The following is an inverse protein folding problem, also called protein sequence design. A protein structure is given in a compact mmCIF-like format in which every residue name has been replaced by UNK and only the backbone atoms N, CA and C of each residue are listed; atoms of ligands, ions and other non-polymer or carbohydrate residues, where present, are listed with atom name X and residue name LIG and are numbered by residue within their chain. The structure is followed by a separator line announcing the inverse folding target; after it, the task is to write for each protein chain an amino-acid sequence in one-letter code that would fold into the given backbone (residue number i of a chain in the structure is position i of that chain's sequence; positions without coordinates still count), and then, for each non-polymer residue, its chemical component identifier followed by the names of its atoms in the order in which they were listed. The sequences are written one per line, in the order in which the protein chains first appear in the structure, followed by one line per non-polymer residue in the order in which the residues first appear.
data_IF_285911013590
#
_entry.id   IF_285911013590
#
_cell.length_a   1.000
_cell.length_b   1.000
_cell.length_c   1.000
_cell.angle_alpha   90.00
_cell.angle_beta   90.00
_cell.angle_gamma   90.00
#
_symmetry.space_group_name_H-M   'P 1'
#
loop_
_entity.id
_entity.type
_entity.pdbx_description
1 polymer ?
#
# COMPACT_ATOMS: atom_id res chain seq x y z
N UNK A 1 18.40 10.76 -19.75
CA UNK A 1 19.31 11.38 -19.01
C UNK A 1 18.62 12.55 -18.13
N UNK A 2 18.22 13.27 -18.96
CA UNK A 2 17.62 14.50 -18.49
C UNK A 2 16.28 14.37 -17.88
N UNK A 3 15.30 13.58 -18.16
CA UNK A 3 14.43 12.82 -17.49
C UNK A 3 14.22 12.34 -15.91
N UNK A 4 15.62 11.57 -16.16
CA UNK A 4 15.77 11.12 -15.16
C UNK A 4 16.72 12.17 -13.92
N UNK A 5 16.76 13.41 -14.22
CA UNK A 5 17.22 14.31 -13.30
C UNK A 5 16.02 15.29 -12.96
N UNK A 6 15.31 15.64 -13.89
CA UNK A 6 13.98 16.21 -13.56
C UNK A 6 13.30 14.99 -12.47
N UNK A 7 13.07 14.01 -12.77
CA UNK A 7 12.27 13.27 -11.26
C UNK A 7 13.53 12.98 -10.18
N UNK A 8 14.44 13.02 -9.93
CA UNK A 8 15.10 13.28 -8.82
C UNK A 8 15.04 14.68 -8.58
N UNK A 9 15.13 15.53 -8.66
CA UNK A 9 14.69 16.67 -8.82
C UNK A 9 13.50 17.20 -7.61
N UNK A 10 12.28 16.92 -8.52
CA UNK A 10 10.70 16.48 -8.57
C UNK A 10 10.43 15.31 -6.55
N UNK A 11 11.25 14.81 -6.57
CA UNK A 11 11.75 13.82 -5.61
C UNK A 11 11.99 14.97 -4.22
N UNK A 12 13.26 15.41 -4.50
CA UNK A 12 13.82 16.55 -4.06
C UNK A 12 12.73 17.64 -2.85
N UNK A 13 12.02 17.93 -4.65
CA UNK A 13 11.25 18.98 -3.84
C UNK A 13 9.78 18.46 -2.82
N UNK A 14 9.48 17.39 -3.37
CA UNK A 14 8.36 16.36 -2.62
C UNK A 14 8.91 16.29 -1.14
N UNK A 15 9.92 15.49 -0.58
CA UNK A 15 10.92 15.59 0.80
C UNK A 15 10.70 16.98 1.49
N UNK A 16 10.88 17.57 0.66
CA UNK A 16 11.05 19.13 1.51
C UNK A 16 9.75 19.44 1.73
N UNK A 17 8.66 19.36 0.50
CA UNK A 17 7.38 19.80 1.08
C UNK A 17 6.95 19.10 2.75
N UNK A 18 7.24 17.53 2.62
CA UNK A 18 6.91 16.71 3.55
C UNK A 18 7.24 17.37 4.64
N UNK A 19 8.52 17.74 5.24
CA UNK A 19 9.03 17.80 6.38
C UNK A 19 8.91 19.23 6.25
N UNK A 20 8.46 20.52 5.89
CA UNK A 20 8.14 21.56 6.00
C UNK A 20 6.44 21.60 6.30
N UNK A 21 5.65 20.49 5.81
CA UNK A 21 4.03 20.75 6.23
C UNK A 21 4.67 20.08 7.91
N UNK A 22 5.20 19.08 8.43
CA UNK A 22 5.14 18.77 9.37
C UNK A 22 5.66 19.97 10.31
N UNK A 23 6.14 20.44 10.34
CA UNK A 23 6.75 21.83 10.46
C UNK A 23 6.03 22.95 10.65
N UNK A 24 5.06 22.76 9.80
CA UNK A 24 3.94 24.17 9.97
C UNK A 24 2.66 24.00 11.03
N UNK A 25 2.59 22.60 10.98
CA UNK A 25 1.52 22.33 12.61
C UNK A 25 2.20 22.42 13.36
N UNK A 26 3.42 23.02 13.76
CA UNK A 26 4.41 22.72 14.92
C UNK A 26 4.66 24.33 15.22
N UNK A 27 5.17 24.95 13.87
CA UNK A 27 5.13 26.38 13.73
C UNK A 27 5.48 26.90 13.01
N UNK A 28 3.94 27.35 12.55
CA UNK A 28 3.41 28.00 11.30
C UNK A 28 4.45 29.27 11.24
N UNK A 29 4.90 29.71 10.38
CA UNK A 29 5.76 30.94 9.78
C UNK A 29 5.19 31.52 8.23
N UNK A 30 5.95 32.38 8.10
CA UNK A 30 6.09 33.30 6.47
C UNK A 30 6.74 32.47 6.24
N UNK A 31 8.11 32.35 6.79
CA UNK A 31 8.95 31.29 5.96
C UNK A 31 8.65 30.21 5.63
N UNK A 32 8.17 29.26 6.01
CA UNK A 32 7.38 28.08 6.32
C UNK A 32 6.16 28.20 5.05
N UNK A 33 5.23 28.96 5.19
CA UNK A 33 4.73 29.16 3.88
C UNK A 33 5.23 29.30 2.70
N UNK A 34 6.06 30.11 2.50
CA UNK A 34 7.10 30.42 1.41
C UNK A 34 7.70 29.41 0.60
N UNK A 35 8.06 28.50 1.60
CA UNK A 35 9.13 27.35 1.17
C UNK A 35 7.46 26.34 0.65
N UNK A 36 6.82 26.11 1.28
CA UNK A 36 5.53 25.06 0.93
C UNK A 36 5.00 25.62 -0.43
N UNK A 37 4.72 26.96 -1.01
CA UNK A 37 4.35 27.56 -1.62
C UNK A 37 5.16 27.26 -2.59
N UNK A 38 6.46 27.59 -3.05
CA UNK A 38 7.43 27.45 -3.69
C UNK A 38 7.56 26.37 -4.07
N UNK A 39 7.85 25.14 -3.57
CA UNK A 39 8.18 23.77 -3.34
C UNK A 39 6.92 23.11 -4.38
N UNK A 40 5.46 23.90 -3.84
CA UNK A 40 4.10 23.26 -4.97
C UNK A 40 4.31 23.53 -6.29
N UNK A 41 4.86 24.91 -6.83
CA UNK A 41 4.81 25.72 -7.38
C UNK A 41 6.06 25.14 -8.21
N UNK A 42 6.80 24.45 -8.19
CA UNK A 42 8.13 24.31 -8.58
C UNK A 42 8.06 22.71 -9.08
N UNK A 43 7.23 22.46 -8.20
CA UNK A 43 6.97 20.55 -8.66
C UNK A 43 6.16 20.60 -9.42
N UNK A 44 4.80 21.26 -9.41
CA UNK A 44 4.29 21.15 -11.18
C UNK A 44 4.71 21.81 -11.83
N UNK A 45 5.65 23.03 -11.98
CA UNK A 45 6.49 23.46 -13.18
C UNK A 45 7.44 22.48 -13.72
N UNK A 46 8.21 21.91 -12.79
CA UNK A 46 9.22 20.78 -13.55
C UNK A 46 8.47 19.87 -14.74
N UNK A 47 6.87 19.26 -14.04
CA UNK A 47 6.09 18.26 -14.54
C UNK A 47 5.10 18.92 -15.79
N UNK A 48 5.04 20.16 -15.41
CA UNK A 48 3.65 20.64 -16.45
C UNK A 48 3.73 20.10 -17.81
N UNK A 49 5.34 19.97 -18.48
CA UNK A 49 5.15 19.31 -19.99
C UNK A 49 4.67 18.17 -20.24
N UNK A 50 4.47 17.47 -18.85
CA UNK A 50 3.94 15.42 -18.56
C UNK A 50 2.02 15.71 -18.45
N UNK A 51 1.64 15.32 -19.34
CA UNK A 51 0.22 15.05 -19.23
C UNK A 51 -0.67 14.41 -18.11
N UNK A 52 -1.37 15.38 -17.45
CA UNK A 52 -1.72 15.54 -16.01
C UNK A 52 -2.13 13.83 -15.28
N UNK A 53 -2.79 13.18 -16.07
CA UNK A 53 -3.36 11.91 -16.42
C UNK A 53 -2.16 10.89 -16.01
N UNK A 54 -1.16 11.18 -16.43
CA UNK A 54 0.39 10.52 -16.32
C UNK A 54 1.59 11.37 -15.61
N UNK A 55 1.04 11.90 -14.82
CA UNK A 55 1.78 12.77 -13.57
C UNK A 55 2.18 12.00 -12.19
N UNK A 56 3.70 11.66 -11.99
CA UNK A 56 3.39 10.83 -10.94
C UNK A 56 3.14 11.71 -9.69
N UNK A 57 2.75 12.93 -9.52
CA UNK A 57 2.63 13.83 -8.29
C UNK A 57 1.47 14.16 -8.11
N UNK A 58 0.43 13.47 -9.39
CA UNK A 58 -1.07 14.05 -9.20
C UNK A 58 -1.34 13.08 -7.87
N UNK A 59 -1.53 12.13 -7.66
CA UNK A 59 -1.63 11.40 -6.20
C UNK A 59 -1.37 12.33 -4.83
N UNK A 60 -0.65 12.83 -5.12
CA UNK A 60 0.43 13.70 -4.05
C UNK A 60 -0.66 14.82 -3.51
N UNK A 61 -1.17 15.70 -4.83
CA UNK A 61 -2.10 16.99 -5.50
C UNK A 61 -3.41 16.47 -4.39
N UNK A 62 -3.71 15.88 -5.08
CA UNK A 62 -5.12 14.83 -4.46
C UNK A 62 -5.03 14.80 -3.35
N UNK A 63 -4.05 13.18 -2.80
CA UNK A 63 -4.39 13.50 -1.00
C UNK A 63 -4.31 14.86 -0.37
N UNK A 64 -3.13 15.61 -1.03
CA UNK A 64 -3.20 17.11 -0.19
C UNK A 64 -4.32 17.89 -0.12
N UNK A 65 -5.23 17.99 -1.04
CA UNK A 65 -6.36 18.58 -0.58
C UNK A 65 -7.28 17.98 0.02
N UNK A 66 -6.98 16.83 -0.14
CA UNK A 66 -7.95 16.17 0.78
C UNK A 66 -7.91 16.04 2.07
N UNK A 67 -6.27 16.37 2.38
CA UNK A 67 -6.02 16.18 3.90
C UNK A 67 -6.39 17.66 4.53
N UNK A 68 -5.99 18.65 3.03
CA UNK A 68 -5.91 20.30 4.24
C UNK A 68 -7.35 20.84 4.41
N UNK A 69 -8.45 20.03 3.43
CA UNK A 69 -9.65 20.88 3.76
C UNK A 69 -10.48 20.36 4.53
N UNK A 70 -9.69 19.15 5.41
CA UNK A 70 -11.31 18.73 6.78
C UNK A 70 -10.45 19.62 7.52
N UNK A 71 -11.41 19.95 8.68
CA UNK A 71 -11.95 20.99 9.55
C UNK A 71 -11.08 20.83 10.89
N UNK A 72 -9.38 21.44 10.86
CA UNK A 72 -8.71 21.37 12.11
C UNK A 72 -9.46 22.15 13.39
N UNK A 73 -9.44 20.83 14.25
CA UNK A 73 -10.08 21.26 15.49
C UNK A 73 -8.76 21.95 16.29
N UNK A 74 -8.65 23.48 15.86
CA UNK A 74 -7.21 24.54 16.16
C UNK A 74 -7.74 24.79 17.93
N UNK A 75 -6.70 24.90 18.63
CA UNK A 75 -6.72 24.94 20.07
C UNK A 75 -5.92 26.19 20.04
N UNK A 76 -6.26 27.55 19.56
CA UNK A 76 -6.22 28.67 19.97
C UNK A 76 -5.09 29.60 20.82
N UNK A 77 -3.80 29.83 20.02
CA UNK A 77 -2.84 30.42 20.99
C UNK A 77 -2.95 31.89 20.35
N UNK A 78 -3.18 32.77 20.24
CA UNK A 78 -2.76 33.80 19.42
C UNK A 78 -2.18 34.43 19.81
N UNK A 79 -1.09 34.50 19.03
CA UNK A 79 0.04 35.70 18.65
C UNK A 79 -0.37 36.81 17.58
N UNK A 80 0.00 37.93 18.41
CA UNK A 80 -0.29 38.83 17.19
C UNK A 80 -0.11 39.24 15.64
N UNK A 81 1.06 38.58 15.38
CA UNK A 81 2.23 38.36 14.45
C UNK A 81 2.41 37.58 13.54
N UNK A 82 1.66 35.98 14.39
CA UNK A 82 2.31 34.86 13.79
C UNK A 82 1.03 34.30 13.14
N UNK A 83 1.12 33.65 11.73
CA UNK A 83 0.07 33.23 10.54
C UNK A 83 0.05 31.61 11.62
N UNK A 84 -1.58 31.85 11.77
CA UNK A 84 -2.23 30.48 12.04
C UNK A 84 -1.81 29.18 10.73
N UNK A 85 -1.86 28.26 11.68
CA UNK A 85 -1.42 26.86 10.80
C UNK A 85 -2.54 26.62 9.70
N UNK A 86 -3.85 26.46 10.36
CA UNK A 86 -5.17 26.62 9.53
C UNK A 86 -4.90 27.54 7.78
N UNK A 87 -4.35 28.95 8.71
CA UNK A 87 -4.07 29.65 6.78
C UNK A 87 -3.47 29.28 6.00
N UNK A 88 -1.89 28.58 6.55
CA UNK A 88 -1.15 28.01 5.76
C UNK A 88 -1.60 26.51 4.68
N UNK A 89 -2.34 25.69 5.78
CA UNK A 89 -3.23 24.62 5.17
C UNK A 89 -4.23 25.48 4.08
N UNK A 90 -4.98 26.31 4.26
CA UNK A 90 -6.14 26.74 3.12
C UNK A 90 -5.38 27.71 2.23
N UNK A 91 -4.35 28.06 2.40
CA UNK A 91 -3.17 28.89 1.05
C UNK A 91 -2.92 27.73 0.05
N UNK A 92 -1.91 26.56 0.91
CA UNK A 92 -1.93 25.70 0.17
C UNK A 92 -2.72 25.29 -0.41
N UNK A 93 -3.65 24.53 -0.27
CA UNK A 93 -4.89 24.01 -0.97
C UNK A 93 -5.47 24.50 -1.69
N UNK A 94 -5.39 25.92 -1.42
CA UNK A 94 -5.89 26.85 -3.11
C UNK A 94 -5.13 27.01 -4.32
N UNK A 95 -3.48 26.77 -3.90
CA UNK A 95 -2.26 27.02 -4.51
C UNK A 95 -2.48 25.68 -5.65
N UNK A 96 -3.09 24.41 -4.97
CA UNK A 96 -2.90 23.14 -5.44
C UNK A 96 -4.19 23.36 -6.37
N UNK A 97 -5.35 23.17 -6.03
CA UNK A 97 -6.45 23.75 -7.02
C UNK A 97 -6.39 24.54 -8.24
N UNK A 98 -5.79 25.95 -8.06
CA UNK A 98 -5.04 26.38 -8.86
C UNK A 98 -4.25 26.04 -9.82
N UNK A 99 -3.64 25.64 -9.38
CA UNK A 99 -2.34 24.95 -10.33
C UNK A 99 -2.70 23.52 -11.35
N UNK A 100 -4.14 23.03 -10.77
CA UNK A 100 -4.76 21.91 -11.53
C UNK A 100 -5.72 22.51 -12.41
N UNK A 101 -5.88 23.61 -12.37
CA UNK A 101 -7.13 24.13 -13.11
C UNK A 101 -6.71 24.93 -13.94
N UNK A 102 -5.35 25.35 -13.69
CA UNK A 102 -4.36 26.39 -14.68
C UNK A 102 -4.02 26.07 -16.15
N UNK A 103 -4.66 25.46 -17.12
CA UNK A 103 -4.09 25.25 -18.12
C UNK A 103 -2.60 25.98 -18.54
N UNK A 104 -2.38 27.55 -17.81
CA UNK A 104 -0.79 28.26 -17.76
C UNK A 104 -0.77 28.28 -16.26
N UNK A 105 0.35 28.24 -15.98
CA UNK A 105 0.90 28.09 -14.60
C UNK A 105 1.89 29.73 -14.36
N UNK A 106 1.89 30.21 -15.45
CA UNK A 106 2.71 31.77 -15.70
C UNK A 106 2.52 33.11 -15.12
N UNK A 107 0.90 33.13 -14.69
CA UNK A 107 0.38 33.91 -13.99
C UNK A 107 0.20 33.44 -12.32
N UNK A 108 0.80 32.14 -11.92
CA UNK A 108 0.65 31.85 -10.24
C UNK A 108 2.07 31.97 -10.36
N UNK A 109 2.85 32.30 -11.07
CA UNK A 109 4.92 32.26 -10.94
C UNK A 109 4.97 33.90 -10.76
N UNK A 110 4.26 34.84 -11.03
CA UNK A 110 4.39 36.42 -10.60
C UNK A 110 3.89 36.46 -9.12
N UNK A 111 3.17 35.85 -8.43
CA UNK A 111 2.66 35.89 -7.16
C UNK A 111 3.78 35.74 -5.74
N UNK A 112 4.10 36.63 -5.12
CA UNK A 112 4.78 35.98 -4.00
C UNK A 112 3.55 35.27 -2.77
N UNK A 113 4.04 34.66 -1.79
CA UNK A 113 4.11 33.89 -0.80
C UNK A 113 2.26 34.42 -0.20
N UNK A 114 2.96 35.85 0.10
CA UNK A 114 2.23 36.97 0.85
C UNK A 114 0.42 37.29 0.04
N UNK A 115 1.23 37.81 -1.16
CA UNK A 115 -0.11 38.14 -2.38
C UNK A 115 -1.07 36.64 -2.42
N UNK A 116 -1.06 35.72 -2.07
CA UNK A 116 -1.50 34.58 -2.77
C UNK A 116 -2.35 34.54 -1.07
N UNK A 117 -1.46 34.62 -0.07
CA UNK A 117 -1.86 34.61 1.19
C UNK A 117 -3.01 36.18 1.60
N UNK A 118 -2.99 36.93 0.94
CA UNK A 118 -4.09 38.09 0.89
C UNK A 118 -5.37 37.62 0.23
N UNK A 119 -5.09 37.47 -0.97
CA UNK A 119 -6.10 36.75 -1.66
C UNK A 119 -7.02 35.48 -1.24
N UNK A 120 -6.18 34.84 -0.77
CA UNK A 120 -7.42 33.44 -0.25
C UNK A 120 -7.63 33.87 1.35
N UNK A 121 -6.96 34.68 2.07
CA UNK A 121 -7.50 34.46 3.64
C UNK A 121 -8.18 35.86 3.49
N UNK A 122 -7.51 37.58 3.23
CA UNK A 122 -8.06 38.66 3.42
C UNK A 122 -9.57 38.60 2.27
N UNK A 123 -9.52 38.04 1.08
CA UNK A 123 -10.68 38.65 -0.35
C UNK A 123 -10.81 37.11 -0.48
N UNK A 124 -11.51 35.65 0.47
CA UNK A 124 -11.58 34.53 -0.14
C UNK A 124 -12.73 34.73 -1.26
N UNK A 125 -12.39 34.31 -2.34
CA UNK A 125 -13.43 33.63 -3.59
C UNK A 125 -13.36 32.49 -3.30
N UNK A 126 -14.35 31.82 -3.26
CA UNK A 126 -15.58 30.85 -3.37
C UNK A 126 -15.08 30.73 -4.67
N UNK A 127 -13.88 29.06 -5.17
CA UNK A 127 -14.35 29.05 -6.27
C UNK A 127 -14.46 27.50 -5.98
N UNK A 128 -15.60 26.84 -6.75
CA UNK A 128 -15.64 25.44 -6.48
C UNK A 128 -14.87 24.48 -7.50
N UNK A 129 -14.08 23.80 -6.55
CA UNK A 129 -13.12 22.95 -7.11
C UNK A 129 -13.89 21.42 -6.74
N UNK A 130 -13.93 20.75 -8.10
CA UNK A 130 -14.47 19.50 -8.43
C UNK A 130 -13.00 18.45 -8.57
N UNK A 131 -12.58 17.79 -7.22
CA UNK A 131 -11.97 16.87 -7.32
C UNK A 131 -11.84 15.55 -8.17
N UNK A 132 -13.13 15.27 -8.50
CA UNK A 132 -13.17 14.03 -9.12
C UNK A 132 -12.77 13.55 -10.21
N UNK A 133 -12.55 14.68 -11.03
CA UNK A 133 -12.30 14.59 -12.70
C UNK A 133 -10.51 13.52 -12.06
N UNK A 134 -9.79 14.31 -11.18
CA UNK A 134 -8.02 13.62 -11.35
C UNK A 134 -8.63 12.87 -9.58
N UNK A 135 -9.70 12.19 -9.32
CA UNK A 135 -9.39 10.90 -8.60
C UNK A 135 -9.59 9.79 -9.85
N UNK A 136 -10.91 10.08 -10.56
CA UNK A 136 -11.02 9.13 -12.12
C UNK A 136 -9.64 8.93 -12.56
N UNK A 137 -8.99 9.79 -13.15
CA UNK A 137 -7.64 9.91 -13.64
C UNK A 137 -6.68 8.53 -12.85
N UNK A 138 -6.48 9.13 -10.88
CA UNK A 138 -5.51 7.97 -10.33
C UNK A 138 -6.69 6.18 -10.23
N UNK A 139 -8.18 6.35 -10.02
CA UNK A 139 -8.61 5.32 -10.45
C UNK A 139 -8.46 4.59 -11.61
N UNK A 140 -8.30 4.98 -13.04
CA UNK A 140 -8.14 4.95 -14.31
C UNK A 140 -6.45 4.49 -14.51
N UNK A 141 -5.74 4.81 -14.06
CA UNK A 141 -4.44 4.58 -13.74
C UNK A 141 -3.91 3.37 -12.74
N UNK A 142 -4.98 3.09 -12.00
CA UNK A 142 -4.98 1.44 -10.55
C UNK A 142 -4.06 2.14 -9.80
N UNK A 143 -4.12 3.48 -9.71
CA UNK A 143 -3.80 4.06 -8.02
C UNK A 143 -4.56 4.21 -7.22
N UNK A 144 -5.52 4.48 -7.36
CA UNK A 144 -6.74 4.55 -6.18
C UNK A 144 -7.86 3.60 -7.01
N UNK A 145 -8.39 3.22 -5.78
CA UNK A 145 -10.00 1.78 -5.62
C UNK A 145 -10.84 2.65 -6.49
N UNK A 146 -11.27 2.14 -7.28
CA UNK A 146 -12.38 2.73 -8.13
C UNK A 146 -13.26 2.89 -6.85
N UNK A 147 -14.03 4.39 -6.74
CA UNK A 147 -14.70 4.22 -5.37
C UNK A 147 -16.43 4.19 -6.57
N UNK A 148 -17.28 2.86 -5.45
CA UNK A 148 -18.39 2.22 -6.17
C UNK A 148 -19.17 3.17 -6.56
N UNK A 149 -19.49 3.42 -7.92
CA UNK A 149 -20.50 4.05 -8.34
C UNK A 149 -21.79 3.79 -7.67
N UNK A 150 -22.12 5.07 -7.09
CA UNK A 150 -23.74 4.66 -6.49
C UNK A 150 -24.60 4.42 -7.17
N UNK A 151 -24.83 3.30 -6.96
CA UNK A 151 -26.24 2.16 -7.39
C UNK A 151 -26.99 3.66 -8.00
N UNK A 152 -26.67 3.82 -9.78
CA UNK A 152 -27.85 3.98 -10.57
C UNK A 152 -29.16 3.67 -10.03
N UNK A 153 -29.93 4.60 -9.68
CA UNK A 153 -31.49 4.51 -9.82
C UNK A 153 -32.28 3.49 -10.87
N UNK A 154 -31.98 2.68 -10.01
CA UNK A 154 -32.73 1.33 -10.57
C UNK A 154 -34.67 1.85 -10.72
N UNK A 155 -34.44 2.08 -11.55
CA UNK A 155 -36.50 2.13 -11.99
C UNK A 155 -36.68 0.71 -11.27
N UNK A 156 -36.79 0.49 -10.08
CA UNK A 156 -37.45 -0.45 -9.50
C UNK A 156 -39.20 -0.25 -9.79
N UNK A 157 -39.93 -1.19 -10.70
CA UNK A 157 -41.27 -1.29 -10.74
C UNK A 157 -41.61 -2.56 -10.23
N UNK A 158 -42.23 -2.57 -9.36
CA UNK A 158 -42.75 -3.31 -7.86
C UNK A 158 -43.84 -4.63 -8.68
N UNK A 159 -43.13 -5.74 -8.60
CA UNK A 159 -44.07 -6.92 -8.49
C UNK A 159 -43.29 -8.06 -8.42
N UNK A 160 -43.17 -9.24 -7.86
CA UNK A 160 -44.35 -9.76 -6.82
C UNK A 160 -43.77 -11.05 -5.79
N UNK A 161 -43.84 -10.98 -4.86
CA UNK A 161 -44.63 -12.20 -3.72
C UNK A 161 -44.06 -13.09 -4.26
N UNK A 162 -42.78 -13.74 -4.08
CA UNK A 162 -42.73 -15.57 -3.30
C UNK A 162 -41.96 -15.89 -1.92
N UNK A 163 -42.64 -16.34 -1.32
CA UNK A 163 -41.94 -16.52 -0.34
C UNK A 163 -41.30 -18.09 -0.26
N UNK A 164 -39.85 -18.40 -0.06
CA UNK A 164 -39.32 -19.68 0.23
C UNK A 164 -38.42 -19.87 1.55
N UNK A 165 -38.37 -21.09 1.59
CA UNK A 165 -38.57 -21.35 3.46
C UNK A 165 -36.80 -21.50 3.59
N UNK A 166 -36.48 -21.32 4.78
CA UNK A 166 -34.85 -20.97 5.38
C UNK A 166 -34.67 -22.29 5.61
N UNK A 167 -33.32 -22.96 5.19
CA UNK A 167 -33.34 -24.49 5.87
C UNK A 167 -31.96 -23.93 6.95
N UNK A 168 -32.29 -25.37 8.27
CA UNK A 168 -31.82 -25.06 9.64
C UNK A 168 -30.20 -25.20 9.79
N UNK A 169 -29.99 -23.95 10.58
CA UNK A 169 -28.56 -24.20 10.73
C UNK A 169 -28.18 -25.10 11.51
N UNK A 170 -27.32 -26.22 11.33
CA UNK A 170 -26.45 -26.95 12.13
C UNK A 170 -25.05 -26.22 12.57
N UNK A 171 -24.72 -27.03 13.71
CA UNK A 171 -23.58 -26.72 14.41
C UNK A 171 -22.44 -26.41 13.78
N UNK A 172 -22.08 -25.11 13.57
CA UNK A 172 -20.49 -24.87 13.23
C UNK A 172 -19.75 -25.68 13.90
N UNK A 173 -18.82 -26.79 13.28
CA UNK A 173 -17.71 -27.04 13.86
C UNK A 173 -16.72 -26.72 14.15
N UNK A 174 -15.63 -25.94 14.48
CA UNK A 174 -14.74 -25.19 15.13
C UNK A 174 -13.41 -25.04 13.89
N UNK A 175 -13.66 -24.30 13.14
CA UNK A 175 -12.38 -24.42 11.57
C UNK A 175 -11.27 -24.81 12.49
N UNK A 176 -10.78 -24.23 14.06
CA UNK A 176 -9.39 -24.85 14.61
C UNK A 176 -8.93 -25.77 14.78
N UNK A 177 -10.30 -26.59 15.21
CA UNK A 177 -10.00 -28.02 15.12
C UNK A 177 -9.29 -28.89 14.22
N UNK A 178 -10.41 -28.15 13.08
CA UNK A 178 -9.45 -29.01 11.10
C UNK A 178 -8.28 -28.99 11.06
N UNK A 179 -7.50 -27.40 11.66
CA UNK A 179 -6.32 -26.92 11.37
C UNK A 179 -5.63 -27.87 11.81
N UNK A 180 -5.50 -27.92 13.03
CA UNK A 180 -4.47 -28.83 14.42
C UNK A 180 -4.89 -30.44 13.90
N UNK A 181 -5.84 -31.08 13.22
CA UNK A 181 -5.83 -31.73 13.16
C UNK A 181 -5.23 -32.11 11.84
N UNK A 182 -5.28 -31.03 10.58
CA UNK A 182 -4.46 -31.17 9.37
C UNK A 182 -2.68 -30.79 9.76
N UNK A 183 -2.12 -30.37 10.52
CA UNK A 183 -0.65 -30.29 11.18
C UNK A 183 -0.17 -31.31 11.45
N UNK A 184 -0.88 -32.31 12.23
CA UNK A 184 -0.59 -33.71 12.57
C UNK A 184 -0.05 -34.72 11.61
N UNK A 185 -1.52 -35.05 10.65
CA UNK A 185 -1.61 -35.58 9.67
C UNK A 185 -0.38 -35.13 8.62
N UNK A 186 -0.29 -33.53 8.12
CA UNK A 186 0.35 -33.21 7.52
C UNK A 186 2.80 -33.82 8.25
N UNK A 187 2.26 -33.04 9.29
CA UNK A 187 3.81 -33.95 10.12
C UNK A 187 4.01 -35.38 10.38
N UNK A 188 2.66 -36.15 10.32
CA UNK A 188 2.85 -37.89 9.89
C UNK A 188 3.64 -37.96 8.76
N UNK A 189 2.99 -37.37 7.83
CA UNK A 189 3.52 -37.61 6.35
C UNK A 189 4.39 -37.19 6.01
N UNK A 190 5.35 -35.82 6.66
CA UNK A 190 6.16 -35.84 6.21
C UNK A 190 7.56 -36.91 6.94
N UNK A 191 7.02 -37.82 7.68
CA UNK A 191 7.64 -38.79 8.88
C UNK A 191 7.75 -39.90 7.08
N UNK A 192 6.61 -40.56 6.55
CA UNK A 192 6.21 -41.57 6.17
C UNK A 192 6.25 -41.37 4.87
N UNK A 193 6.38 -39.88 4.06
CA UNK A 193 5.84 -39.56 2.63
C UNK A 193 6.40 -38.60 2.56
N UNK A 194 7.75 -38.12 2.40
CA UNK A 194 8.03 -36.53 2.62
C UNK A 194 8.02 -35.58 1.16
N UNK A 195 8.46 -36.82 0.08
CA UNK A 195 8.18 -36.39 -1.48
C UNK A 195 6.67 -35.99 -1.58
N UNK A 196 5.59 -36.20 -0.62
CA UNK A 196 4.25 -35.88 -1.37
C UNK A 196 3.80 -34.71 -0.02
N UNK A 197 4.45 -35.07 0.80
CA UNK A 197 4.48 -33.92 2.15
C UNK A 197 5.18 -32.52 1.81
N UNK A 198 6.02 -32.20 1.39
CA UNK A 198 6.83 -31.13 0.65
C UNK A 198 5.91 -30.62 -0.09
N UNK A 199 5.45 -30.58 -1.51
CA UNK A 199 4.68 -29.76 -2.20
C UNK A 199 3.66 -29.58 -1.36
N UNK A 200 2.77 -30.04 -0.84
CA UNK A 200 1.79 -29.69 0.33
C UNK A 200 2.51 -28.32 0.91
N UNK A 201 3.37 -28.66 2.09
CA UNK A 201 4.00 -27.50 2.64
C UNK A 201 4.36 -26.46 2.16
N UNK A 202 4.85 -26.49 0.63
CA UNK A 202 5.27 -25.51 -0.08
C UNK A 202 4.33 -24.78 -0.87
N UNK A 203 2.86 -25.46 -0.97
CA UNK A 203 1.56 -24.25 -1.48
C UNK A 203 0.86 -23.91 -0.42
N UNK A 204 1.40 -23.86 1.16
CA UNK A 204 0.31 -23.32 2.12
C UNK A 204 0.32 -21.69 1.56
N UNK A 205 -1.09 -21.55 2.48
CA UNK A 205 -1.77 -20.10 1.67
C UNK A 205 -0.76 -19.35 2.79
N UNK A 206 -0.61 -17.57 2.24
CA UNK A 206 -0.09 -16.81 2.86
C UNK A 206 -0.98 -15.80 4.01
N UNK A 207 -1.08 -17.05 5.28
CA UNK A 207 -1.95 -16.83 6.08
C UNK A 207 -0.90 -16.85 7.93
N UNK A 208 -1.29 -16.01 8.91
CA UNK A 208 -1.13 -16.11 9.54
C UNK A 208 -0.71 -17.45 10.35
N UNK A 209 -1.34 -18.39 10.32
CA UNK A 209 -1.76 -19.69 11.00
C UNK A 209 -0.48 -20.49 10.14
N UNK A 210 -0.68 -20.60 8.90
CA UNK A 210 0.40 -21.36 8.34
C UNK A 210 2.00 -20.88 8.14
N UNK A 211 1.99 -19.49 8.68
CA UNK A 211 3.54 -19.17 8.41
C UNK A 211 3.96 -19.32 10.39
N UNK A 212 3.07 -19.35 10.79
CA UNK A 212 3.50 -19.63 12.45
C UNK A 212 3.75 -21.26 12.09
N UNK A 213 3.06 -22.11 11.83
CA UNK A 213 3.29 -23.21 11.99
C UNK A 213 4.80 -23.56 10.61
N UNK A 214 4.79 -23.36 9.43
CA UNK A 214 6.29 -23.06 9.03
C UNK A 214 7.69 -22.66 9.77
N UNK A 215 7.48 -21.66 10.87
CA UNK A 215 8.29 -20.91 11.49
C UNK A 215 8.25 -21.70 12.14
N UNK A 216 7.35 -22.80 13.42
CA UNK A 216 7.51 -23.62 14.35
C UNK A 216 8.32 -25.00 13.94
N UNK A 217 8.23 -25.52 12.55
CA UNK A 217 8.74 -26.90 12.02
C UNK A 217 10.05 -26.35 11.82
N UNK A 218 10.74 -25.18 11.44
CA UNK A 218 12.11 -24.63 11.82
C UNK A 218 12.78 -24.60 12.85
N UNK A 219 11.87 -23.77 13.50
CA UNK A 219 12.60 -23.52 15.15
C UNK A 219 12.78 -24.46 15.66
N UNK A 220 11.96 -25.75 15.67
CA UNK A 220 12.05 -26.95 16.62
C UNK A 220 13.16 -27.79 15.50
N UNK A 221 13.78 -27.79 14.62
CA UNK A 221 14.62 -28.49 13.38
C UNK A 221 13.26 -29.92 13.24
N UNK A 222 12.27 -29.94 13.16
CA UNK A 222 11.41 -30.96 12.44
C UNK A 222 11.73 -31.59 10.87
N UNK A 223 11.95 -30.63 10.30
CA UNK A 223 12.33 -30.96 9.05
C UNK A 223 13.99 -31.47 8.72
N UNK A 224 14.81 -30.97 9.41
CA UNK A 224 16.17 -31.63 9.78
C UNK A 224 16.19 -32.48 10.64
N UNK A 225 15.51 -32.82 11.38
CA UNK A 225 15.25 -34.35 11.95
C UNK A 225 15.00 -35.01 11.37
N UNK A 226 14.32 -34.52 9.77
CA UNK A 226 13.78 -35.76 9.03
C UNK A 226 14.73 -35.75 7.77
N UNK A 227 16.03 -35.11 8.04
CA UNK A 227 17.15 -35.16 6.90
C UNK A 227 16.34 -34.58 5.55
N UNK A 228 16.09 -33.26 5.87
CA UNK A 228 14.73 -32.62 4.86
C UNK A 228 15.51 -31.07 5.08
N UNK A 229 16.55 -30.89 3.66
CA UNK A 229 16.80 -29.78 3.69
C UNK A 229 15.60 -28.54 3.44
N UNK A 230 15.76 -27.49 4.62
CA UNK A 230 14.71 -26.65 5.11
C UNK A 230 15.03 -25.36 3.67
N UNK A 231 16.01 -25.18 3.41
CA UNK A 231 16.31 -23.98 2.81
C UNK A 231 15.83 -23.73 1.31
N UNK A 232 15.83 -25.04 0.37
CA UNK A 232 15.32 -25.05 -0.92
C UNK A 232 13.27 -25.60 -0.50
N UNK A 233 12.82 -25.74 0.73
CA UNK A 233 11.58 -25.49 0.66
C UNK A 233 10.96 -24.52 1.30
N UNK A 234 12.01 -23.66 1.73
CA UNK A 234 11.36 -22.32 2.21
C UNK A 234 11.71 -21.50 0.90
N UNK A 235 12.52 -21.24 -0.29
CA UNK A 235 12.44 -20.71 -1.56
C UNK A 235 11.39 -21.20 -2.10
N UNK A 236 11.40 -22.10 -2.14
CA UNK A 236 9.98 -22.93 -3.15
C UNK A 236 8.67 -22.37 -2.30
N UNK A 237 8.53 -22.69 -1.08
CA UNK A 237 7.49 -21.51 -0.55
C UNK A 237 7.15 -20.17 -0.42
N UNK A 238 8.09 -19.53 -0.82
CA UNK A 238 8.36 -17.84 -0.79
C UNK A 238 7.78 -18.01 -2.11
N UNK A 239 8.27 -18.53 -3.81
CA UNK A 239 8.39 -18.73 -4.78
C UNK A 239 7.23 -18.80 -5.13
N UNK A 240 6.15 -19.50 -4.29
CA UNK A 240 4.81 -20.03 -4.41
C UNK A 240 4.16 -18.62 -4.02
N UNK A 241 4.01 -18.53 -2.95
CA UNK A 241 3.48 -17.08 -2.40
C UNK A 241 3.58 -15.73 -3.48
N UNK A 242 4.66 -15.50 -4.07
CA UNK A 242 5.17 -14.49 -4.81
C UNK A 242 3.88 -14.88 -6.62
N UNK A 243 3.87 -15.88 -6.36
CA UNK A 243 3.17 -16.09 -7.52
C UNK A 243 1.59 -15.74 -7.12
N UNK A 244 1.03 -16.32 -5.95
CA UNK A 244 -0.55 -16.39 -5.49
C UNK A 244 -0.49 -14.01 -5.05
N UNK A 245 0.92 -14.02 -4.98
CA UNK A 245 0.75 -12.66 -4.60
C UNK A 245 0.32 -11.73 -5.61
N UNK A 246 1.09 -12.15 -6.90
CA UNK A 246 1.00 -11.40 -8.13
C UNK A 246 -0.66 -11.43 -8.66
N UNK A 247 -1.34 -13.33 -8.76
CA UNK A 247 -2.43 -13.32 -9.03
C UNK A 247 -3.72 -12.47 -8.50
N UNK A 248 -3.01 -12.25 -6.96
CA UNK A 248 -4.15 -11.01 -5.91
C UNK A 248 -4.17 -9.87 -6.38
N UNK A 249 -3.18 -9.51 -7.20
CA UNK A 249 -3.40 -8.19 -7.91
C UNK A 249 -3.72 -8.13 -8.73
N UNK A 250 -4.59 -9.16 -9.88
CA UNK A 250 -5.17 -8.77 -11.13
C UNK A 250 -6.97 -9.37 -11.00
N UNK A 251 -7.30 -8.24 -11.04
CA UNK A 251 -8.85 -8.61 -11.45
C UNK A 251 -9.34 -9.62 -12.01
N UNK A 252 -10.43 -10.82 -11.42
CA UNK A 252 -10.43 -11.84 -11.56
C UNK A 252 -11.03 -12.27 -13.26
N UNK A 253 -9.99 -12.84 -13.98
CA UNK A 253 -10.48 -13.47 -15.43
C UNK A 253 -11.76 -13.48 -15.90
N UNK A 254 -12.61 -12.87 -16.67
CA UNK A 254 -13.76 -12.99 -16.64
C UNK A 254 -14.23 -14.23 -17.37
N UNK A 255 -13.24 -14.71 -17.88
CA UNK A 255 -12.81 -16.20 -18.80
C UNK A 255 -13.39 -17.68 -17.54
N UNK A 256 -13.28 -17.30 -16.46
CA UNK A 256 -12.66 -18.47 -15.36
C UNK A 256 -14.62 -18.69 -14.81
N UNK A 257 -15.25 -17.51 -14.97
CA UNK A 257 -16.83 -17.79 -14.22
C UNK A 257 -17.83 -18.53 -14.58
N UNK A 258 -17.63 -18.93 -16.04
CA UNK A 258 -18.62 -19.89 -16.61
C UNK A 258 -18.26 -21.82 -16.94
N UNK A 259 -17.28 -22.11 -15.99
CA UNK A 259 -17.01 -23.39 -16.24
C UNK A 259 -16.64 -24.02 -15.12
N UNK A 260 -16.87 -24.08 -13.65
CA UNK A 260 -16.63 -24.88 -12.92
C UNK A 260 -17.72 -25.08 -12.00
N UNK A 261 -18.93 -26.12 -12.57
CA UNK A 261 -19.52 -26.48 -11.61
C UNK A 261 -19.42 -27.85 -10.35
N UNK A 262 -20.05 -27.59 -9.75
CA UNK A 262 -20.72 -28.39 -8.47
C UNK A 262 -19.18 -29.18 -7.57
N UNK A 263 -19.83 -28.35 -6.16
CA UNK A 263 -19.30 -29.58 -4.98
C UNK A 263 -17.73 -28.54 -4.78
N UNK A 264 -17.91 -27.72 -3.86
CA UNK A 264 -17.67 -27.84 -1.99
C UNK A 264 -17.83 -26.40 -2.02
N UNK A 265 -18.58 -26.20 -0.84
CA UNK A 265 -19.56 -25.39 -0.46
C UNK A 265 -18.56 -24.27 0.19
N UNK A 266 -17.11 -23.76 0.24
CA UNK A 266 -16.25 -22.76 0.86
C UNK A 266 -16.33 -22.08 -0.32
N UNK A 267 -16.99 -20.68 -0.71
CA UNK A 267 -16.65 -19.56 -1.38
C UNK A 267 -15.55 -19.14 0.08
N UNK A 268 -14.45 -19.17 -0.64
CA UNK A 268 -13.40 -17.82 -0.27
C UNK A 268 -13.21 -17.53 -1.10
N UNK A 269 -14.29 -16.31 -0.96
CA UNK A 269 -13.86 -14.65 -1.40
C UNK A 269 -12.37 -14.76 -1.21
N UNK A 270 -11.29 -15.04 -2.66
CA UNK A 270 -10.62 -13.93 -2.49
C UNK A 270 -10.49 -12.90 -2.61
N UNK A 271 -9.49 -12.43 -1.53
CA UNK A 271 -9.44 -11.25 -1.36
C UNK A 271 -8.44 -10.65 -2.96
N UNK A 272 -9.39 -9.90 -4.15
CA UNK A 272 -8.55 -9.66 -5.08
C UNK A 272 -8.64 -8.25 -4.69
N UNK A 273 -7.47 -7.58 -5.58
CA UNK A 273 -7.11 -6.36 -5.66
C UNK A 273 -5.60 -5.55 -5.03
N UNK A 274 -5.15 -4.27 -5.30
CA UNK A 274 -3.87 -4.08 -4.32
C UNK A 274 -3.53 -3.82 -2.87
N UNK A 275 -4.64 -4.20 -2.19
CA UNK A 275 -4.91 -4.17 -0.34
C UNK A 275 -4.67 -5.95 -0.19
N UNK A 276 -4.98 -6.96 -0.82
CA UNK A 276 -4.47 -8.00 -0.65
C UNK A 276 -3.08 -8.15 -0.77
N UNK A 277 -3.17 -7.75 -2.59
CA UNK A 277 -1.65 -8.29 -2.60
C UNK A 277 -0.69 -7.23 -1.61
N UNK A 278 -0.84 -6.51 -1.07
CA UNK A 278 -0.25 -5.38 -0.07
C UNK A 278 -0.28 -6.12 1.08
N UNK A 279 -1.35 -6.52 1.70
CA UNK A 279 -1.44 -7.62 3.22
C UNK A 279 -1.04 -8.84 2.73
N UNK A 280 -0.88 -9.26 1.68
CA UNK A 280 0.20 -11.02 1.80
C UNK A 280 1.69 -10.38 1.38
N UNK A 281 2.33 -9.35 0.98
CA UNK A 281 3.37 -8.92 0.78
C UNK A 281 4.12 -8.82 2.63
N UNK A 282 3.20 -7.97 2.96
CA UNK A 282 3.17 -7.26 4.67
C UNK A 282 3.89 -8.73 5.08
N UNK A 283 2.52 -10.17 5.08
CA UNK A 283 2.73 -10.72 5.92
C UNK A 283 4.19 -11.76 5.71
N UNK A 284 4.51 -12.06 4.36
CA UNK A 284 5.89 -12.51 3.46
C UNK A 284 6.79 -11.81 4.30
N UNK A 285 7.00 -10.41 4.30
CA UNK A 285 8.20 -9.55 4.81
C UNK A 285 8.09 -9.99 6.52
N UNK A 286 7.27 -9.95 6.88
CA UNK A 286 7.22 -10.42 8.22
C UNK A 286 7.74 -11.63 8.61
N UNK A 287 7.40 -12.90 7.96
CA UNK A 287 7.70 -14.12 8.24
C UNK A 287 9.43 -13.75 7.71
N UNK A 288 9.61 -13.51 6.45
CA UNK A 288 11.42 -13.51 5.86
C UNK A 288 11.96 -12.79 7.35
N UNK A 289 11.57 -11.49 7.67
CA UNK A 289 12.38 -10.44 8.28
C UNK A 289 12.26 -12.01 9.87
N UNK A 290 11.22 -12.45 10.57
CA UNK A 290 11.51 -13.83 11.42
C UNK A 290 12.39 -15.08 11.26
N UNK A 291 12.81 -14.99 10.11
CA UNK A 291 13.83 -16.04 9.64
C UNK A 291 14.90 -15.75 9.72
N UNK A 292 15.20 -14.43 9.33
CA UNK A 292 16.70 -14.20 9.52
C UNK A 292 17.07 -13.31 10.89
N UNK A 293 16.57 -13.06 11.72
CA UNK A 293 16.20 -12.42 12.76
C UNK A 293 16.52 -13.69 14.14
N UNK A 294 16.78 -14.93 13.23
CA UNK A 294 15.69 -15.98 14.56
C UNK A 294 17.37 -16.97 13.44
N UNK A 295 17.97 -16.34 12.40
CA UNK A 295 19.09 -17.58 12.25
C UNK A 295 18.44 -18.49 11.22
N UNK A 296 16.99 -18.32 11.23
CA UNK A 296 16.35 -20.10 10.92
C UNK A 296 16.67 -20.54 9.44
N UNK A 297 17.21 -19.71 8.65
CA UNK A 297 17.45 -20.12 6.72
C UNK A 297 18.77 -19.06 7.12
N UNK A 298 19.79 -19.26 6.19
CA UNK A 298 20.52 -18.41 5.65
C UNK A 298 20.01 -17.36 4.53
N UNK A 299 20.22 -16.20 5.04
CA UNK A 299 19.86 -15.13 3.94
C UNK A 299 20.66 -15.40 3.02
N UNK A 300 21.62 -16.24 2.63
CA UNK A 300 22.63 -16.34 1.25
C UNK A 300 21.10 -17.45 0.72
N UNK A 301 20.57 -18.44 0.96
CA UNK A 301 19.85 -19.38 0.48
C UNK A 301 18.53 -18.92 -0.14
N UNK A 302 17.69 -17.65 0.73
CA UNK A 302 16.47 -16.71 0.26
C UNK A 302 16.66 -15.82 -0.63
N UNK A 303 18.49 -15.16 -0.85
CA UNK A 303 18.73 -13.84 -1.21
C UNK A 303 17.90 -13.45 -2.36
N UNK A 304 17.51 -14.41 -3.23
CA UNK A 304 16.80 -13.85 -4.94
C UNK A 304 15.32 -13.41 -4.48
N UNK A 305 14.94 -14.33 -3.66
CA UNK A 305 13.82 -14.22 -3.48
C UNK A 305 13.56 -12.42 -2.44
N UNK A 306 13.97 -12.49 -1.54
CA UNK A 306 14.20 -11.12 -1.22
C UNK A 306 14.36 -10.07 -2.21
N UNK A 307 15.68 -10.02 -3.03
CA UNK A 307 15.61 -9.14 -4.56
C UNK A 307 14.05 -8.85 -4.72
N UNK A 308 13.98 -10.13 -5.34
CA UNK A 308 12.27 -10.25 -6.12
C UNK A 308 11.47 -9.68 -5.17
N UNK A 309 11.05 -9.14 -4.62
CA UNK A 309 10.30 -8.67 -3.37
C UNK A 309 10.61 -7.17 -3.34
N UNK A 310 11.74 -6.95 -3.48
CA UNK A 310 12.66 -5.70 -3.22
C UNK A 310 12.45 -4.70 -4.34
N UNK A 311 12.09 -5.19 -5.06
CA UNK A 311 12.32 -4.84 -6.63
C UNK A 311 10.95 -4.63 -7.14
N UNK A 312 10.03 -5.46 -7.23
CA UNK A 312 8.33 -6.35 -7.65
C UNK A 312 7.66 -4.95 -6.66
N UNK A 313 8.16 -5.24 -5.33
CA UNK A 313 6.98 -4.54 -4.65
C UNK A 313 8.04 -2.82 -3.85
N UNK A 314 8.38 -2.32 -4.85
CA UNK A 314 8.91 -1.01 -4.18
C UNK A 314 8.01 -0.02 -3.84
N UNK A 315 7.04 -0.18 -4.63
CA UNK A 315 5.86 0.81 -4.31
C UNK A 315 5.44 1.08 -3.10
N UNK A 316 5.45 -0.45 -2.49
CA UNK A 316 4.67 -0.28 -1.11
C UNK A 316 5.92 0.09 0.28
N UNK A 317 5.44 0.59 0.80
CA UNK A 317 6.32 1.21 1.89
C UNK A 317 7.38 0.55 2.71
N UNK A 318 6.50 -0.78 3.48
CA UNK A 318 7.14 -1.60 4.12
C UNK A 318 8.13 -2.53 3.61
N UNK A 319 8.12 -2.41 1.96
CA UNK A 319 9.30 -3.28 1.41
C UNK A 319 10.66 -2.54 1.20
N UNK A 320 10.09 -0.99 1.08
CA UNK A 320 11.39 -0.20 1.61
C UNK A 320 12.11 -0.31 2.61
N UNK A 321 11.37 0.36 3.55
CA UNK A 321 11.91 0.02 5.41
C UNK A 321 12.65 -1.26 5.10
N UNK A 322 11.86 -2.94 4.82
CA UNK A 322 12.51 -3.84 4.88
C UNK A 322 14.08 -4.28 3.99
N UNK A 323 14.34 -3.60 2.70
CA UNK A 323 15.13 -3.19 2.34
C UNK A 323 16.69 -2.67 3.31
N UNK A 324 16.11 -1.35 3.73
CA UNK A 324 17.07 -0.82 4.57
C UNK A 324 17.38 -1.82 5.60
N UNK A 325 16.48 -2.31 5.90
CA UNK A 325 17.14 -3.35 7.11
C UNK A 325 18.14 -4.33 6.80
N UNK A 326 17.94 -4.89 5.38
CA UNK A 326 18.79 -6.06 5.00
C UNK A 326 20.15 -5.32 5.06
N UNK A 327 20.19 -3.95 4.43
CA UNK A 327 21.19 -3.57 3.78
C UNK A 327 21.78 -3.04 5.13
N UNK A 328 21.31 -2.62 6.09
CA UNK A 328 21.87 -1.98 7.57
C UNK A 328 22.31 -3.37 8.37
N UNK A 329 22.04 -4.49 8.36
CA UNK A 329 22.82 -5.62 8.48
C UNK A 329 23.64 -6.01 7.98
N UNK A 330 23.73 -6.11 6.68
CA UNK A 330 25.15 -6.63 6.25
C UNK A 330 26.32 -5.01 6.15
N UNK A 331 26.07 -3.81 6.52
CA UNK A 331 26.93 -3.08 6.90
C UNK A 331 27.87 -3.13 8.50
N UNK A 332 27.01 -3.71 9.27
CA UNK A 332 27.54 -3.73 10.64
C UNK A 332 28.31 -5.23 10.87
N UNK A 333 28.35 -6.28 10.18
CA UNK A 333 28.47 -7.67 10.36
C UNK A 333 29.82 -7.81 9.92
N UNK A 334 31.10 -7.69 11.06
CA UNK A 334 32.30 -8.43 10.95
C UNK A 334 31.82 -10.05 11.41
N UNK A 335 32.62 -10.61 11.36
CA UNK A 335 32.56 -12.30 11.06
C UNK A 335 32.82 -12.91 12.81
N UNK A 336 31.69 -12.44 13.49
CA UNK A 336 31.39 -12.76 14.80
C UNK A 336 30.60 -14.35 14.72
N UNK A 337 31.52 -15.56 13.99
CA UNK A 337 30.90 -16.54 14.38
C UNK A 337 32.06 -17.47 14.47
N UNK A 338 32.80 -18.27 15.34
CA UNK A 338 33.13 -19.54 15.43
C UNK A 338 32.92 -20.11 16.53
#
# INVERSE_FOLDING_TARGET
MEELKVFEKSLRLKNTLDAFEDRARVEPSWHTLSILVNCEYSLFALNQSTPLRNNPFLSHWVEAIQRLEQPVTERTTRSDEAIVSSNVHTVRAELIKSLLQAGNTSQLGQKCPKQLYNEVIESPRTSSFDLRPYIRMLEEEDIYERTPEPPEPQNVSSQGDSTMPSPETGPTRSKLSDFQQWKQDLISRLQTEPEVAIPELTHLPIELSSLDFLTTLLQEGTLEALAIDSAPVISDYMQHALRLTEQMGEPPSPTEAGSSGLNDGSEQVADYGREAQTRAVKLLLLFIRNLIRKALVGMEAIYFEIQEICVRYVWIREVREFRTFIEGEGAGGGPAFG
#
